data_IF_177908334636
#
_entry.id   IF_177908334636
#
_cell.length_a   1.000
_cell.length_b   1.000
_cell.length_c   1.000
_cell.angle_alpha   90.00
_cell.angle_beta   90.00
_cell.angle_gamma   90.00
#
_symmetry.space_group_name_H-M   'P 1'
#
loop_
_entity.id
_entity.type
_entity.pdbx_description
1 polymer ?
#
# COMPACT_ATOMS: atom_id res chain seq x y z
N UNK A 1 4.56 8.83 -26.68
CA UNK A 1 5.15 9.88 -26.06
C UNK A 1 5.72 11.16 -26.47
N UNK A 2 5.15 12.28 -26.45
CA UNK A 2 5.03 13.49 -27.53
C UNK A 2 6.91 13.88 -26.70
N UNK A 3 6.77 13.82 -25.82
CA UNK A 3 8.10 14.77 -25.03
C UNK A 3 8.37 13.67 -23.49
N UNK A 4 9.58 13.01 -23.58
CA UNK A 4 9.83 11.80 -22.76
C UNK A 4 10.57 12.83 -21.50
N UNK A 5 11.14 14.02 -21.80
CA UNK A 5 11.92 14.79 -21.50
C UNK A 5 11.17 15.77 -19.94
N UNK A 6 9.25 15.62 -20.26
CA UNK A 6 8.57 16.43 -19.03
C UNK A 6 7.98 15.47 -18.37
N UNK A 7 8.51 13.76 -18.27
CA UNK A 7 8.46 13.12 -17.24
C UNK A 7 8.86 13.31 -15.80
N UNK A 8 9.23 13.25 -14.89
CA UNK A 8 8.78 13.08 -13.77
C UNK A 8 10.40 12.45 -13.01
N UNK A 9 10.34 11.20 -13.51
CA UNK A 9 11.34 10.10 -13.94
C UNK A 9 11.92 10.10 -14.66
N UNK A 10 11.99 11.27 -15.06
CA UNK A 10 13.03 11.31 -16.39
C UNK A 10 14.44 11.03 -16.10
N UNK A 11 15.40 11.63 -15.68
CA UNK A 11 16.36 12.34 -14.61
C UNK A 11 16.98 10.32 -14.11
N UNK A 12 15.89 9.86 -13.53
CA UNK A 12 16.26 8.57 -12.52
C UNK A 12 16.44 7.89 -13.71
N UNK A 13 15.18 7.29 -14.99
CA UNK A 13 15.31 6.46 -15.78
C UNK A 13 16.23 6.27 -16.81
N UNK A 14 17.23 7.79 -17.11
CA UNK A 14 18.12 8.14 -17.98
C UNK A 14 19.01 6.99 -17.60
N UNK A 15 19.35 6.83 -16.44
CA UNK A 15 20.74 6.01 -16.01
C UNK A 15 20.63 4.40 -15.92
N UNK A 16 19.17 4.00 -15.93
CA UNK A 16 19.00 2.79 -16.01
C UNK A 16 18.36 2.85 -17.71
N UNK A 17 18.15 3.82 -18.46
CA UNK A 17 18.17 2.98 -20.03
C UNK A 17 19.54 3.55 -20.99
N UNK A 18 20.52 3.63 -20.22
CA UNK A 18 21.90 3.29 -20.68
C UNK A 18 22.46 1.82 -20.27
N UNK A 19 21.63 1.56 -19.04
CA UNK A 19 22.54 0.05 -18.63
C UNK A 19 21.51 -1.12 -19.97
N UNK A 20 20.33 -0.38 -20.17
CA UNK A 20 18.97 -1.53 -20.66
C UNK A 20 19.83 -1.53 -22.55
N UNK A 21 20.23 -0.26 -22.98
CA UNK A 21 20.65 -0.26 -24.28
C UNK A 21 21.95 -1.22 -24.09
N UNK A 22 22.62 -0.63 -23.43
CA UNK A 22 24.15 -1.59 -23.34
C UNK A 22 24.03 -3.20 -23.14
N UNK A 23 22.45 -3.63 -22.61
CA UNK A 23 21.96 -4.70 -22.70
C UNK A 23 21.32 -5.07 -23.48
N UNK A 24 20.83 -4.55 -24.45
CA UNK A 24 19.64 -4.47 -25.51
C UNK A 24 20.45 -5.67 -26.65
N UNK A 25 21.75 -5.54 -27.09
CA UNK A 25 21.94 -6.31 -27.72
C UNK A 25 22.41 -7.43 -27.93
N UNK A 26 21.43 -8.12 -26.97
CA UNK A 26 21.76 -9.95 -26.59
C UNK A 26 20.20 -9.79 -26.60
N UNK A 27 19.66 -10.26 -27.91
CA UNK A 27 18.57 -11.06 -28.11
C UNK A 27 18.76 -12.13 -27.42
N UNK A 28 18.63 -12.54 -26.16
CA UNK A 28 18.61 -13.80 -25.39
C UNK A 28 17.71 -14.51 -25.98
N UNK A 29 17.26 -16.15 -26.14
CA UNK A 29 16.05 -16.41 -26.97
C UNK A 29 15.12 -16.96 -25.59
N UNK A 30 14.15 -16.31 -26.06
CA UNK A 30 12.99 -17.11 -24.92
C UNK A 30 12.47 -18.59 -24.57
N UNK A 31 13.41 -18.73 -24.18
CA UNK A 31 13.69 -20.75 -23.78
C UNK A 31 12.32 -21.42 -22.75
N UNK A 32 12.40 -22.38 -23.05
CA UNK A 32 11.42 -23.27 -21.94
C UNK A 32 11.75 -23.03 -20.80
N UNK A 33 12.40 -22.99 -20.23
CA UNK A 33 12.67 -22.35 -18.80
C UNK A 33 12.62 -20.94 -18.25
N UNK A 34 12.58 -20.14 -19.21
CA UNK A 34 11.30 -18.82 -18.79
C UNK A 34 10.46 -19.17 -19.14
N UNK A 35 9.87 -19.87 -20.10
CA UNK A 35 8.37 -20.35 -19.85
C UNK A 35 7.86 -20.50 -18.18
N UNK A 36 8.28 -21.45 -17.51
CA UNK A 36 8.10 -22.57 -16.53
C UNK A 36 8.46 -21.31 -15.27
N UNK A 37 9.32 -20.89 -15.40
CA UNK A 37 9.58 -19.46 -14.37
C UNK A 37 7.85 -18.11 -14.45
N UNK A 38 7.51 -18.39 -15.55
CA UNK A 38 6.44 -17.34 -15.53
C UNK A 38 4.82 -18.33 -15.59
N UNK A 39 5.19 -19.62 -15.56
CA UNK A 39 4.29 -19.83 -15.34
C UNK A 39 3.96 -20.78 -13.32
N UNK A 40 5.36 -20.47 -12.71
CA UNK A 40 5.27 -20.59 -11.40
C UNK A 40 4.91 -19.20 -10.87
N UNK A 41 4.83 -18.24 -11.39
CA UNK A 41 4.56 -17.29 -11.20
C UNK A 41 2.84 -16.79 -11.01
N UNK A 42 2.67 -17.78 -11.94
CA UNK A 42 1.22 -17.60 -12.52
C UNK A 42 0.29 -18.27 -11.28
N UNK A 43 0.74 -19.66 -11.64
CA UNK A 43 0.27 -20.81 -10.25
C UNK A 43 0.56 -20.33 -8.69
N UNK A 44 1.41 -19.72 -8.52
CA UNK A 44 1.51 -18.91 -7.15
C UNK A 44 0.66 -17.75 -6.67
N UNK A 45 0.42 -16.89 -7.97
CA UNK A 45 -0.45 -15.45 -7.78
C UNK A 45 -1.91 -16.20 -7.51
N UNK A 46 -2.21 -17.44 -8.53
CA UNK A 46 -3.45 -18.14 -8.33
C UNK A 46 -3.76 -18.97 -7.01
N UNK A 47 -2.66 -20.06 -6.32
CA UNK A 47 -2.92 -20.49 -5.27
C UNK A 47 -2.73 -18.98 -3.69
N UNK A 48 -2.02 -17.86 -4.14
CA UNK A 48 -2.28 -17.15 -2.93
C UNK A 48 -3.68 -16.19 -3.29
N UNK A 49 -3.99 -16.00 -4.07
CA UNK A 49 -5.88 -15.89 -4.21
C UNK A 49 -6.71 -16.41 -3.61
N UNK A 50 -6.51 -17.79 -3.95
CA UNK A 50 -7.57 -18.95 -3.26
C UNK A 50 -7.20 -19.26 -1.94
N UNK A 51 -6.29 -19.17 -1.23
CA UNK A 51 -5.87 -19.21 0.00
C UNK A 51 -6.32 -17.79 0.76
N UNK A 52 -6.43 -16.79 0.58
CA UNK A 52 -6.85 -15.76 0.90
C UNK A 52 -8.14 -15.83 1.10
N UNK A 53 -9.17 -16.15 0.04
CA UNK A 53 -10.44 -16.52 -0.41
C UNK A 53 -11.07 -17.14 0.52
N UNK A 54 -10.42 -18.47 0.37
CA UNK A 54 -10.91 -19.83 0.91
C UNK A 54 -10.56 -20.33 2.68
N UNK A 55 -8.94 -19.73 2.71
CA UNK A 55 -8.56 -20.67 4.10
C UNK A 55 -8.59 -19.05 5.07
N UNK A 56 -8.70 -17.84 4.51
CA UNK A 56 -8.42 -16.60 5.18
C UNK A 56 -7.22 -16.02 5.27
N UNK A 57 -6.08 -16.30 4.04
CA UNK A 57 -4.73 -16.39 4.50
C UNK A 57 -4.05 -15.07 4.47
N UNK A 58 -3.62 -14.84 5.55
CA UNK A 58 -2.96 -13.58 5.93
C UNK A 58 -1.47 -13.10 5.52
N UNK A 59 -0.90 -12.02 5.72
CA UNK A 59 0.42 -11.49 5.32
C UNK A 59 1.45 -13.28 5.77
N UNK A 60 2.08 -13.39 6.46
CA UNK A 60 2.60 -14.66 7.20
C UNK A 60 2.99 -15.61 6.11
N UNK A 61 1.51 -16.64 5.63
CA UNK A 61 1.32 -17.03 4.65
C UNK A 61 1.58 -16.45 3.22
N UNK A 62 1.12 -15.70 3.38
CA UNK A 62 1.57 -14.96 1.96
C UNK A 62 2.82 -14.71 1.55
N UNK A 63 3.29 -14.78 2.49
CA UNK A 63 4.91 -14.16 2.31
C UNK A 63 5.74 -15.27 2.22
N UNK A 64 5.63 -16.68 2.99
CA UNK A 64 5.99 -17.95 2.96
C UNK A 64 5.39 -18.88 1.57
N UNK A 65 4.19 -18.26 0.95
CA UNK A 65 4.16 -18.75 -0.39
C UNK A 65 5.55 -18.11 -1.34
N UNK A 66 4.74 -16.61 -1.22
CA UNK A 66 6.21 -15.63 -2.40
C UNK A 66 7.56 -16.02 -2.30
N UNK A 67 8.10 -16.65 -0.92
CA UNK A 67 9.32 -17.07 -0.45
C UNK A 67 9.25 -18.56 -1.29
N UNK A 68 8.87 -19.62 -1.15
CA UNK A 68 8.75 -20.71 -2.28
C UNK A 68 8.54 -20.50 -3.58
N UNK A 69 7.75 -19.08 -4.07
CA UNK A 69 7.91 -19.27 -5.20
C UNK A 69 9.61 -18.55 -5.91
N UNK A 70 9.92 -17.63 -4.78
CA UNK A 70 11.19 -17.40 -5.66
C UNK A 70 11.88 -18.58 -5.46
N UNK A 71 12.16 -19.48 -4.58
CA UNK A 71 12.66 -20.68 -4.39
C UNK A 71 12.77 -21.46 -5.75
N UNK A 72 11.44 -21.92 -6.13
CA UNK A 72 10.89 -22.88 -7.27
C UNK A 72 11.72 -21.87 -8.98
N UNK A 73 11.48 -20.59 -8.49
CA UNK A 73 12.25 -19.80 -9.71
C UNK A 73 13.95 -20.27 -9.88
N UNK A 74 14.23 -20.15 -8.80
CA UNK A 74 15.57 -19.92 -8.89
C UNK A 74 15.96 -21.37 -9.15
N UNK A 75 15.40 -22.46 -8.58
CA UNK A 75 15.66 -23.61 -9.01
C UNK A 75 14.94 -24.12 -10.67
N UNK A 76 14.48 -23.43 -10.60
CA UNK A 76 14.27 -23.18 -12.43
C UNK A 76 15.49 -23.02 -13.07
N UNK A 77 15.47 -21.77 -13.02
CA UNK A 77 16.46 -20.88 -13.06
C UNK A 77 18.42 -21.52 -13.33
N UNK A 78 18.63 -22.21 -12.57
CA UNK A 78 19.43 -23.18 -12.11
C UNK A 78 19.80 -24.14 -13.08
N UNK A 79 18.45 -25.43 -13.22
CA UNK A 79 18.50 -26.17 -13.88
C UNK A 79 18.24 -25.76 -15.47
N UNK A 80 17.66 -25.07 -15.80
CA UNK A 80 17.97 -24.62 -17.17
C UNK A 80 18.87 -23.25 -17.89
N UNK A 81 19.68 -23.13 -16.57
CA UNK A 81 20.90 -22.36 -16.77
C UNK A 81 20.20 -21.07 -17.25
N UNK A 82 19.48 -20.09 -16.93
CA UNK A 82 18.99 -19.28 -17.52
C UNK A 82 20.02 -17.83 -17.36
N UNK A 83 20.06 -17.18 -18.21
CA UNK A 83 21.30 -16.16 -18.17
C UNK A 83 22.48 -16.52 -17.18
N UNK A 84 23.23 -18.19 -17.91
CA UNK A 84 24.04 -18.50 -17.10
C UNK A 84 24.06 -18.68 -15.32
N UNK A 85 22.92 -18.48 -14.79
CA UNK A 85 22.65 -18.75 -13.92
C UNK A 85 23.06 -20.12 -13.11
N UNK A 86 24.11 -19.85 -11.24
CA UNK A 86 24.39 -20.54 -10.69
C UNK A 86 24.15 -20.73 -9.23
N UNK A 87 24.09 -21.95 -8.91
CA UNK A 87 23.94 -21.74 -6.90
C UNK A 87 23.68 -20.73 -6.17
N UNK A 88 24.82 -20.00 -6.80
CA UNK A 88 25.54 -18.57 -5.20
C UNK A 88 24.35 -17.48 -6.05
N UNK A 89 24.07 -17.77 -7.19
CA UNK A 89 23.14 -16.36 -7.57
C UNK A 89 21.38 -16.44 -6.64
N UNK A 90 21.14 -17.42 -6.63
CA UNK A 90 19.64 -17.48 -5.41
C UNK A 90 20.11 -16.69 -4.14
N UNK A 91 21.22 -17.22 -3.41
CA UNK A 91 21.22 -16.71 -2.48
C UNK A 91 21.24 -14.90 -2.48
N UNK A 92 21.92 -14.47 -3.31
CA UNK A 92 22.81 -13.53 -4.15
C UNK A 92 21.18 -12.87 -4.10
N UNK A 93 20.34 -13.35 -4.86
CA UNK A 93 19.01 -12.43 -5.76
C UNK A 93 18.10 -11.95 -4.74
N UNK A 94 17.96 -13.17 -3.82
CA UNK A 94 17.01 -12.92 -2.22
C UNK A 94 18.07 -11.57 -1.31
N UNK A 95 19.07 -11.41 -1.43
CA UNK A 95 19.79 -10.53 -0.70
C UNK A 95 19.67 -9.39 -1.10
N UNK A 96 19.64 -8.96 -2.77
CA UNK A 96 19.32 -7.81 -3.43
C UNK A 96 18.10 -7.47 -3.18
N UNK A 97 16.91 -8.29 -2.93
CA UNK A 97 15.67 -7.85 -2.81
C UNK A 97 15.30 -7.90 -1.38
N UNK A 98 16.09 -8.31 -0.82
CA UNK A 98 15.74 -7.79 0.87
C UNK A 98 16.74 -6.55 0.91
N UNK A 99 18.00 -5.80 0.51
CA UNK A 99 18.24 -4.75 0.69
C UNK A 99 17.41 -3.24 -0.22
N UNK A 100 17.00 -4.12 -1.17
CA UNK A 100 15.90 -3.25 -1.68
C UNK A 100 14.76 -2.57 -1.04
N UNK A 101 14.15 -3.42 -0.15
CA UNK A 101 13.36 -3.14 0.39
C UNK A 101 13.39 -3.43 2.12
N UNK A 102 15.07 -2.59 2.40
CA UNK A 102 15.09 -2.09 3.84
C UNK A 102 14.95 -1.05 4.21
N UNK A 103 14.42 0.02 3.02
CA UNK A 103 14.23 1.12 3.53
C UNK A 103 12.66 1.30 3.44
N UNK A 104 11.74 0.36 2.83
CA UNK A 104 10.50 0.39 3.57
C UNK A 104 10.49 0.10 4.65
N UNK A 105 11.17 -0.99 5.20
CA UNK A 105 10.82 -2.13 6.21
C UNK A 105 11.38 -1.21 7.62
N UNK A 106 12.43 0.15 7.40
CA UNK A 106 12.56 0.74 8.30
C UNK A 106 11.79 2.35 8.61
N UNK A 107 10.90 2.60 7.51
CA UNK A 107 10.04 3.70 7.78
C UNK A 107 9.20 2.89 8.13
N UNK A 108 8.33 1.23 7.88
CA UNK A 108 6.96 0.90 8.51
C UNK A 108 7.63 0.90 9.96
N UNK A 109 8.54 0.30 10.55
CA UNK A 109 8.88 0.47 11.61
C UNK A 109 8.92 1.67 12.46
N UNK A 110 9.45 2.66 11.76
CA UNK A 110 9.30 4.06 12.80
C UNK A 110 7.98 4.78 12.78
N UNK A 111 6.95 4.39 11.64
CA UNK A 111 5.60 5.22 11.60
C UNK A 111 5.03 3.85 13.16
N UNK A 112 5.50 2.59 13.44
CA UNK A 112 5.15 1.89 14.27
C UNK A 112 5.54 2.42 15.71
N UNK A 113 7.08 2.40 15.95
CA UNK A 113 7.44 3.66 17.13
C UNK A 113 6.23 4.82 17.49
N UNK A 114 6.02 6.00 16.33
CA UNK A 114 5.18 6.63 16.79
C UNK A 114 3.85 5.94 17.62
N UNK A 115 3.24 5.12 16.93
CA UNK A 115 1.72 4.41 17.54
C UNK A 115 2.44 3.98 18.96
N UNK A 116 3.39 3.29 19.39
CA UNK A 116 3.93 2.83 20.40
C UNK A 116 3.97 4.17 21.77
N UNK A 117 5.04 5.50 20.96
CA UNK A 117 4.53 6.49 21.72
C UNK A 117 3.21 7.21 21.74
N UNK A 118 2.39 7.01 20.85
CA UNK A 118 1.19 7.65 21.49
C UNK A 118 0.44 6.62 22.27
N UNK A 119 1.01 5.77 22.40
CA UNK A 119 0.07 4.97 23.50
C UNK A 119 -0.57 3.52 23.35
N UNK A 120 0.07 3.26 22.03
CA UNK A 120 -0.11 1.99 21.76
C UNK A 120 -1.72 1.17 20.75
N UNK A 121 -2.00 0.54 20.63
CA UNK A 121 -3.45 0.47 19.47
C UNK A 121 -4.62 -0.24 20.27
N UNK A 122 -4.60 0.09 21.63
CA UNK A 122 -5.59 -0.23 22.09
C UNK A 122 -6.79 0.97 22.28
N UNK A 123 -7.72 0.86 21.66
CA UNK A 123 -8.89 1.50 21.61
C UNK A 123 -9.50 2.17 23.14
N UNK A 124 -9.26 1.13 23.86
CA UNK A 124 -10.25 0.72 25.63
C UNK A 124 -9.18 1.92 26.44
N UNK A 125 -8.00 1.79 26.25
CA UNK A 125 -6.88 2.24 27.19
C UNK A 125 -6.86 3.98 27.13
N UNK A 126 -6.70 4.57 28.31
CA UNK A 126 -6.68 6.07 27.97
C UNK A 126 -5.11 7.07 27.66
N UNK A 127 -4.98 6.49 26.25
CA UNK A 127 -3.78 7.06 25.82
C UNK A 127 -4.03 8.19 25.16
N UNK A 128 -2.84 9.26 24.94
CA UNK A 128 -2.47 10.26 24.18
C UNK A 128 -3.33 10.20 22.88
N UNK A 129 -2.93 8.76 21.87
CA UNK A 129 -4.13 8.95 20.73
C UNK A 129 -5.53 9.03 20.47
N UNK A 130 -6.07 7.78 21.90
CA UNK A 130 -7.57 7.68 22.22
C UNK A 130 -7.89 9.55 22.33
N UNK A 131 -7.27 10.40 22.89
CA UNK A 131 -7.49 11.57 23.27
C UNK A 131 -7.85 12.46 22.42
N UNK A 132 -6.93 12.19 21.11
CA UNK A 132 -6.79 12.81 19.88
C UNK A 132 -8.40 12.28 19.10
N UNK A 133 -8.80 11.15 19.26
CA UNK A 133 -9.17 11.16 18.46
C UNK A 133 -11.14 11.14 18.79
N UNK A 134 -11.02 10.77 20.65
CA UNK A 134 -12.26 11.94 21.31
C UNK A 134 -12.07 13.41 21.30
N UNK A 135 -11.23 14.17 21.36
CA UNK A 135 -11.66 15.55 21.01
C UNK A 135 -12.36 15.57 19.49
N UNK A 136 -11.47 14.96 18.40
CA UNK A 136 -12.02 15.03 17.15
C UNK A 136 -13.41 14.91 17.08
N UNK A 137 -13.59 13.66 17.33
CA UNK A 137 -15.27 13.03 17.71
C UNK A 137 -15.92 14.33 18.41
N UNK A 138 -15.47 14.87 19.49
CA UNK A 138 -16.67 16.12 20.02
C UNK A 138 -17.08 17.29 19.30
N UNK A 139 -15.95 17.28 18.78
CA UNK A 139 -15.74 18.94 17.19
C UNK A 139 -16.91 18.48 16.01
N UNK A 140 -16.71 17.58 15.98
CA UNK A 140 -17.82 16.47 14.72
C UNK A 140 -19.11 16.79 14.93
N UNK A 141 -19.55 16.21 16.47
CA UNK A 141 -21.17 16.45 16.70
C UNK A 141 -22.02 17.70 16.39
N UNK A 142 -21.23 18.73 16.45
CA UNK A 142 -21.84 20.39 15.97
C UNK A 142 -22.16 20.62 14.47
N UNK A 143 -21.65 19.88 13.57
CA UNK A 143 -21.82 20.15 12.03
C UNK A 143 -23.10 19.16 11.72
N UNK A 144 -23.49 19.76 10.33
CA UNK A 144 -24.71 18.78 10.02
C UNK A 144 -24.04 17.25 9.43
N UNK A 145 -25.01 16.19 8.87
CA UNK A 145 -24.38 14.88 8.68
C UNK A 145 -23.72 15.22 7.66
N UNK A 146 -23.43 15.74 6.44
CA UNK A 146 -22.73 15.92 5.55
C UNK A 146 -21.19 16.22 6.16
N UNK A 147 -21.26 17.36 6.72
CA UNK A 147 -19.82 18.05 7.14
C UNK A 147 -19.51 16.94 7.69
N UNK A 148 -20.27 16.08 8.69
CA UNK A 148 -19.55 15.31 9.80
C UNK A 148 -19.01 14.31 8.59
N UNK A 149 -19.78 13.72 8.06
CA UNK A 149 -19.10 12.55 7.11
C UNK A 149 -18.09 12.78 6.35
N UNK A 150 -17.76 13.89 5.65
CA UNK A 150 -17.05 14.80 5.37
C UNK A 150 -16.18 15.05 6.13
N UNK A 151 -16.05 15.32 7.29
CA UNK A 151 -15.23 15.44 8.20
C UNK A 151 -14.48 13.75 8.81
N UNK A 152 -14.94 13.20 8.77
CA UNK A 152 -15.03 11.65 9.10
C UNK A 152 -13.93 11.05 8.22
N UNK A 153 -14.05 11.28 6.54
CA UNK A 153 -13.14 11.36 5.39
C UNK A 153 -11.67 11.70 5.46
N UNK A 154 -11.95 13.06 5.78
CA UNK A 154 -10.61 13.88 5.72
C UNK A 154 -9.76 13.18 7.08
N UNK A 155 -10.56 13.40 8.19
CA UNK A 155 -9.74 12.63 9.41
C UNK A 155 -8.83 11.12 9.16
N UNK A 156 -9.77 10.50 8.41
CA UNK A 156 -9.41 8.72 7.91
C UNK A 156 -8.12 9.34 7.21
N UNK A 157 -8.24 9.45 6.20
CA UNK A 157 -6.98 10.17 5.14
C UNK A 157 -6.02 10.74 6.08
N UNK A 158 -6.09 11.86 6.85
CA UNK A 158 -4.78 11.87 7.88
C UNK A 158 -4.25 11.36 8.62
N UNK A 159 -4.99 10.49 9.32
CA UNK A 159 -4.75 9.39 10.36
C UNK A 159 -4.02 8.00 9.75
N UNK A 160 -4.13 7.90 8.77
CA UNK A 160 -3.54 6.85 7.75
C UNK A 160 -1.95 6.75 8.09
N UNK A 161 -1.76 8.83 7.71
CA UNK A 161 -0.36 8.80 7.53
C UNK A 161 0.57 8.30 8.98
N UNK A 162 -0.31 8.05 10.24
CA UNK A 162 0.36 7.47 11.24
C UNK A 162 0.05 5.75 11.42
N UNK A 163 -1.00 5.25 10.87
CA UNK A 163 -1.28 4.26 10.78
C UNK A 163 -1.67 3.73 9.84
N UNK A 164 -0.96 3.09 8.68
CA UNK A 164 -0.83 2.61 7.60
C UNK A 164 -0.86 1.01 7.73
N UNK A 165 -2.13 0.91 8.08
CA UNK A 165 -2.17 -0.47 8.21
C UNK A 165 -4.21 -0.80 7.87
N UNK A 166 -4.87 -0.62 7.44
CA UNK A 166 -6.13 -0.94 7.05
C UNK A 166 -7.35 -1.64 8.03
N UNK A 167 -6.70 -2.97 8.81
CA UNK A 167 -7.50 -3.24 9.79
C UNK A 167 -7.01 -2.41 11.71
N UNK A 168 -5.74 -2.39 10.92
CA UNK A 168 -5.02 -1.71 12.48
C UNK A 168 -6.17 0.14 12.38
N UNK A 169 -6.07 0.52 11.63
CA UNK A 169 -6.68 1.78 11.63
C UNK A 169 -8.14 1.52 11.77
N UNK A 170 -8.98 0.83 11.24
CA UNK A 170 -10.10 0.41 11.62
C UNK A 170 -10.42 0.20 12.95
N UNK A 171 -9.73 -0.79 13.80
CA UNK A 171 -9.93 -1.60 14.89
C UNK A 171 -9.24 0.09 16.00
N UNK A 172 -8.82 0.76 15.67
CA UNK A 172 -8.66 1.89 16.67
C UNK A 172 -9.73 2.97 16.12
N UNK A 173 -10.22 3.49 14.69
CA UNK A 173 -11.06 4.64 14.59
C UNK A 173 -12.43 4.05 14.93
N UNK A 174 -12.69 2.92 14.34
CA UNK A 174 -13.94 2.32 13.83
C UNK A 174 -14.69 2.27 15.38
N UNK A 175 -14.56 1.88 16.49
CA UNK A 175 -15.00 1.67 17.55
C UNK A 175 -15.80 3.01 17.59
N UNK A 176 -14.84 4.26 17.59
CA UNK A 176 -15.17 5.49 17.78
C UNK A 176 -16.33 6.04 17.15
N UNK A 177 -16.05 6.03 15.20
CA UNK A 177 -16.28 6.69 14.17
C UNK A 177 -18.09 5.87 13.94
N UNK A 178 -18.25 4.77 14.48
CA UNK A 178 -19.43 4.42 14.45
C UNK A 178 -20.36 4.72 14.85
N UNK A 179 -20.30 4.52 16.51
CA UNK A 179 -20.78 5.72 17.42
C UNK A 179 -21.53 7.11 16.66
N UNK A 180 -20.11 7.44 16.67
CA UNK A 180 -19.97 8.93 16.15
C UNK A 180 -21.17 9.40 14.93
N UNK A 181 -21.37 8.30 13.66
CA UNK A 181 -22.00 8.50 12.72
C UNK A 181 -23.52 8.68 13.45
N UNK A 182 -23.94 7.51 14.15
CA UNK A 182 -24.87 7.47 15.01
C UNK A 182 -25.57 8.66 15.47
N UNK A 183 -24.49 9.28 16.75
CA UNK A 183 -24.68 10.76 16.69
C UNK A 183 -24.67 12.00 16.26
N UNK A 184 -24.19 12.00 14.69
CA UNK A 184 -24.96 13.23 13.93
C UNK A 184 -25.59 12.81 12.82
N UNK A 185 -25.96 11.45 12.53
CA UNK A 185 -27.18 11.31 11.77
C UNK A 185 -26.75 10.71 10.59
N UNK A 186 -25.58 10.36 10.81
CA UNK A 186 -24.57 9.51 9.39
C UNK A 186 -25.06 8.08 9.49
N UNK A 187 -25.33 7.17 8.17
CA UNK A 187 -25.46 5.71 8.04
C UNK A 187 -23.99 5.34 8.63
N UNK A 188 -24.31 4.34 9.05
CA UNK A 188 -22.69 3.76 9.54
C UNK A 188 -22.10 3.08 8.49
N UNK A 189 -22.89 2.87 7.33
CA UNK A 189 -22.08 2.20 6.30
C UNK A 189 -21.41 3.93 5.51
N UNK A 190 -21.65 4.81 5.42
CA UNK A 190 -20.82 5.99 5.06
C UNK A 190 -20.05 6.38 5.70
N UNK A 191 -19.69 5.81 7.43
CA UNK A 191 -18.33 5.83 8.09
C UNK A 191 -17.66 5.23 7.67
N UNK A 192 -18.02 3.59 7.14
CA UNK A 192 -16.85 3.04 6.58
C UNK A 192 -16.44 3.48 5.54
N UNK A 193 -17.57 3.60 4.42
CA UNK A 193 -16.86 4.53 3.15
C UNK A 193 -16.10 5.58 3.26
N UNK A 194 -15.86 6.52 3.87
CA UNK A 194 -14.78 7.15 4.70
C UNK A 194 -13.44 6.70 5.38
N UNK A 195 -13.70 5.57 5.98
CA UNK A 195 -12.50 5.27 6.86
C UNK A 195 -11.67 4.50 5.14
N UNK A 196 -12.82 3.97 3.86
CA UNK A 196 -12.23 3.13 3.16
C UNK A 196 -11.69 3.76 2.46
N UNK A 197 -12.14 5.03 1.92
CA UNK A 197 -11.63 6.25 0.75
C UNK A 197 -10.26 6.93 1.75
N UNK A 198 -10.44 6.91 2.97
CA UNK A 198 -9.17 8.21 3.52
C UNK A 198 -7.87 6.98 3.35
N UNK A 199 -8.37 5.52 4.16
CA UNK A 199 -7.06 4.15 3.98
C UNK A 199 -6.48 4.70 2.65
N UNK A 200 -7.27 4.10 1.66
CA UNK A 200 -6.94 2.89 0.53
C UNK A 200 -6.61 4.86 -0.56
N UNK A 201 -7.03 5.85 -0.23
CA UNK A 201 -6.35 6.40 -1.27
C UNK A 201 -5.03 7.46 -0.98
N UNK A 202 -5.02 7.59 0.27
CA UNK A 202 -3.96 8.40 0.59
C UNK A 202 -2.75 6.96 0.71
N UNK A 203 -2.73 5.52 0.89
CA UNK A 203 -1.60 5.14 0.91
C UNK A 203 -0.71 5.07 -0.64
N UNK A 204 -1.80 5.63 -1.61
CA UNK A 204 -0.76 5.92 -3.09
C UNK A 204 0.27 7.22 -2.93
N UNK A 205 0.15 7.81 -1.57
CA UNK A 205 1.06 9.17 -1.57
C UNK A 205 1.75 8.80 -0.41
N UNK A 206 1.15 8.21 0.80
CA UNK A 206 2.13 8.60 2.13
C UNK A 206 3.33 7.89 2.18
N UNK A 207 4.41 8.11 2.77
CA UNK A 207 5.73 7.80 2.37
C UNK A 207 5.84 6.43 3.97
N UNK A 208 4.66 6.33 4.50
CA UNK A 208 5.03 5.37 5.73
C UNK A 208 4.35 4.46 5.12
N UNK A 209 3.74 4.30 3.93
CA UNK A 209 3.10 2.67 3.38
C UNK A 209 4.07 2.08 2.37
N UNK A 210 4.33 0.87 3.55
CA UNK A 210 4.99 -0.43 3.09
C UNK A 210 5.01 -0.32 1.63
N UNK A 211 4.04 -0.82 1.59
CA UNK A 211 2.83 -1.07 -0.17
C UNK A 211 3.77 -0.45 -1.10
N UNK A 212 3.42 0.96 -0.99
CA UNK A 212 4.27 2.26 -1.58
C UNK A 212 5.46 1.86 -2.24
N UNK A 213 5.67 1.96 -0.85
CA UNK A 213 8.03 2.10 -0.41
C UNK A 213 8.40 0.73 -1.75
N UNK A 214 7.70 0.12 -1.37
CA UNK A 214 8.39 -1.58 -1.63
C UNK A 214 7.76 -1.52 -3.25
N UNK A 215 6.81 -0.94 -3.70
CA UNK A 215 6.75 -1.19 -5.03
C UNK A 215 7.24 0.09 -5.39
N UNK A 216 7.79 1.28 -5.03
CA UNK A 216 8.48 1.99 -5.80
C UNK A 216 10.61 1.86 -5.83
N UNK A 217 10.59 0.75 -4.54
CA UNK A 217 12.05 0.29 -4.32
C UNK A 217 12.47 -0.92 -5.58
N UNK A 218 11.23 -1.80 -5.99
CA UNK A 218 11.12 -2.64 -6.96
C UNK A 218 11.24 -2.07 -8.67
N UNK A 219 10.65 -0.47 -8.38
CA UNK A 219 10.69 0.46 -9.40
C UNK A 219 11.83 0.91 -9.54
N UNK A 220 12.63 1.17 -8.39
CA UNK A 220 14.00 1.92 -8.50
C UNK A 220 13.64 3.54 -8.78
N UNK A 221 12.12 3.83 -8.09
CA UNK A 221 11.96 5.28 -8.34
C UNK A 221 11.92 6.06 -6.42
N UNK A 222 12.33 7.01 -6.75
CA UNK A 222 12.62 7.86 -5.41
C UNK A 222 11.03 8.30 -5.28
N UNK A 223 10.81 8.10 -4.14
CA UNK A 223 9.36 8.52 -3.36
C UNK A 223 8.73 9.89 -3.54
N UNK A 224 10.19 11.17 -3.40
CA UNK A 224 9.77 12.38 -3.84
C UNK A 224 9.22 12.54 -5.50
N UNK A 225 9.67 12.08 -6.06
CA UNK A 225 9.52 11.90 -7.78
C UNK A 225 8.33 11.45 -7.95
N UNK A 226 7.95 10.40 -7.35
CA UNK A 226 6.44 10.02 -7.44
C UNK A 226 5.33 10.93 -6.60
N UNK A 227 5.78 11.34 -5.49
CA UNK A 227 4.95 12.44 -5.29
C UNK A 227 4.70 13.57 -5.72
N UNK A 228 5.37 14.14 -6.84
CA UNK A 228 5.82 15.03 -7.51
C UNK A 228 4.74 14.75 -8.69
N UNK A 229 4.41 13.46 -9.06
CA UNK A 229 3.50 12.89 -10.42
C UNK A 229 2.22 12.73 -9.68
N UNK A 230 2.51 12.04 -8.14
CA UNK A 230 0.99 11.34 -7.75
C UNK A 230 0.48 12.66 -7.41
N UNK A 231 1.07 13.68 -6.74
CA UNK A 231 -0.24 15.16 -6.32
C UNK A 231 -1.17 15.17 -7.12
N UNK A 232 -1.06 15.48 -8.59
CA UNK A 232 -1.94 16.08 -9.12
C UNK A 232 -3.31 14.56 -9.15
N UNK A 233 -3.05 13.64 -9.57
CA UNK A 233 -4.02 12.57 -9.50
C UNK A 233 -4.80 12.45 -8.27
N UNK A 234 -3.96 12.82 -6.67
CA UNK A 234 -4.20 12.16 -5.70
C UNK A 234 -5.46 13.67 -5.31
N UNK A 235 -5.25 14.84 -5.73
CA UNK A 235 -6.13 15.78 -6.01
C UNK A 235 -7.79 15.42 -6.65
N UNK A 236 -7.51 14.67 -7.51
CA UNK A 236 -8.57 14.07 -8.41
C UNK A 236 -9.47 12.73 -7.54
N UNK A 237 -9.01 11.90 -6.80
CA UNK A 237 -9.36 11.24 -5.91
C UNK A 237 -9.93 11.76 -4.71
N UNK A 238 -8.93 12.82 -4.07
CA UNK A 238 -9.66 13.65 -2.51
C UNK A 238 -11.19 14.03 -3.24
N UNK A 239 -11.56 14.43 -4.66
CA UNK A 239 -12.69 15.07 -5.49
C UNK A 239 -13.40 14.24 -5.07
N UNK A 240 -12.77 12.89 -5.57
CA UNK A 240 -13.98 11.91 -5.93
C UNK A 240 -14.19 11.27 -4.62
N UNK A 241 -13.65 11.18 -3.61
CA UNK A 241 -14.17 10.71 -2.36
C UNK A 241 -14.91 11.57 -1.67
N UNK A 242 -14.75 12.66 -1.63
CA UNK A 242 -15.52 13.93 -0.82
C UNK A 242 -16.72 13.74 -1.45
N UNK A 243 -16.73 13.56 -3.02
CA UNK A 243 -18.13 13.37 -3.55
C UNK A 243 -19.00 12.26 -3.38
N UNK A 244 -18.17 11.19 -3.03
CA UNK A 244 -19.27 9.35 -3.17
C UNK A 244 -19.34 9.45 -1.36
N UNK A 245 -18.56 10.41 -0.64
CA UNK A 245 -18.99 10.02 1.00
C UNK A 245 -20.73 11.23 1.40
N UNK A 246 -20.05 12.51 0.30
CA UNK A 246 -21.63 13.27 0.56
C UNK A 246 -22.76 12.61 -0.38
N UNK A 247 -22.48 12.10 -1.67
CA UNK A 247 -23.47 11.28 -2.29
C UNK A 247 -23.92 10.16 -1.29
N UNK A 248 -23.39 9.54 -0.21
CA UNK A 248 -23.66 8.09 0.12
C UNK A 248 -24.40 8.80 1.47
N UNK A 249 -24.11 10.01 2.32
CA UNK A 249 -25.29 10.71 2.91
C UNK A 249 -26.17 11.05 2.24
N UNK A 250 -26.62 11.29 0.85
CA UNK A 250 -27.82 11.98 0.41
C UNK A 250 -28.55 10.93 -0.07
N UNK A 251 -28.51 9.90 -0.63
CA UNK A 251 -28.60 8.57 -1.13
C UNK A 251 -29.43 7.21 0.72
N UNK A 252 -28.63 8.25 1.90
CA UNK A 252 -28.63 7.17 2.74
C UNK A 252 -28.25 5.73 2.43
N UNK A 253 -26.82 5.59 2.33
CA UNK A 253 -25.92 4.37 1.75
C UNK A 253 -26.67 3.45 3.64
N UNK A 254 -27.09 2.49 3.43
CA UNK A 254 -27.27 1.51 4.28
C UNK A 254 -27.08 -0.05 3.92
#
# INVERSE_FOLDING_TARGET
KKNPTMSVAYESDREYREDFKNNENEEKPFTLGHKLVLLDILVCMIWTVWGVVKDGYYIPEIASQFFVMGLVAGVIGLIFRLNDMHLNDIPAAFNQGAADLLGAAMCVGMAQGIIIILGGTDASSGTVLNTILHSLSGAMQNFPPVVSAWLMYVFQSVFNFFVVSGSGQAALTMPIMAPLADLVGVERQVAVLSYQLGDAFTNFIVPTSGCLLGALAAAKLEWGSWAKFQIKFQAVLVVFASLAVVLGVVIGLS
#
